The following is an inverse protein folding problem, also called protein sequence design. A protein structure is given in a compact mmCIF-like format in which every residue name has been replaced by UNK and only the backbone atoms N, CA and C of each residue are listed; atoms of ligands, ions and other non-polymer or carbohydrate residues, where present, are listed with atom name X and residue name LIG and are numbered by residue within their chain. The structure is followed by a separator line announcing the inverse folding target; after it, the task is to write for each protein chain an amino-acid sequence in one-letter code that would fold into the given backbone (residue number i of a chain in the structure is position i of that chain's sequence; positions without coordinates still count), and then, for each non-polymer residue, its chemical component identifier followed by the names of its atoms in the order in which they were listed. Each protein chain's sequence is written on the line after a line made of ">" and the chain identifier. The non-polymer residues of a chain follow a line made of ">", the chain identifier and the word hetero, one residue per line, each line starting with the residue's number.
data_IF_782385145739
#
_entry.id   IF_782385145739
#
_cell.length_a   1.000
_cell.length_b   1.000
_cell.length_c   1.000
_cell.angle_alpha   90.00
_cell.angle_beta   90.00
_cell.angle_gamma   90.00
#
_symmetry.space_group_name_H-M   'P 1'
#
loop_
_entity.id
_entity.type
_entity.pdbx_description
1 polymer ?
#
# COMPACT_ATOMS: atom_id res chain seq x y z
N UNK A 1 9.48 0.17 21.64
CA UNK A 1 9.59 0.47 20.62
C UNK A 1 10.06 0.46 19.52
N UNK A 2 10.27 0.33 18.12
CA UNK A 2 10.47 0.02 17.14
C UNK A 2 10.80 0.50 15.69
N UNK A 3 12.17 1.31 15.93
CA UNK A 3 12.54 2.23 14.74
C UNK A 3 13.28 1.61 13.55
N UNK A 4 12.64 2.09 12.52
CA UNK A 4 13.81 1.23 11.48
C UNK A 4 13.81 2.32 10.37
N UNK A 5 15.08 2.44 9.63
CA UNK A 5 15.30 3.29 8.66
C UNK A 5 15.79 2.15 7.88
N UNK A 6 15.73 2.44 6.56
CA UNK A 6 16.51 2.01 4.90
C UNK A 6 16.71 2.94 3.99
N UNK A 7 17.68 3.72 3.85
CA UNK A 7 18.50 4.65 2.91
C UNK A 7 17.75 4.23 1.38
N UNK A 8 17.70 2.39 1.21
CA UNK A 8 17.18 2.07 0.01
C UNK A 8 16.99 0.70 -0.14
N UNK A 9 15.77 0.43 -0.84
CA UNK A 9 15.71 -1.11 -0.87
C UNK A 9 15.48 -1.37 -2.59
N UNK A 10 15.85 -2.50 -3.26
CA UNK A 10 15.50 -2.48 -4.64
C UNK A 10 14.71 -4.10 -4.44
N UNK A 11 14.08 -4.04 -5.16
CA UNK A 11 13.49 -5.74 -5.24
C UNK A 11 13.14 -5.78 -6.72
N UNK A 12 13.73 -6.14 -7.75
CA UNK A 12 13.63 -6.44 -9.15
C UNK A 12 13.18 -4.91 -9.24
N UNK A 13 12.25 -4.59 -10.29
CA UNK A 13 12.06 -3.37 -10.71
C UNK A 13 11.63 -2.34 -10.02
N UNK A 14 11.40 -2.23 -8.66
CA UNK A 14 10.89 -1.94 -7.32
C UNK A 14 12.10 -1.41 -6.96
N UNK A 15 11.79 0.11 -6.95
CA UNK A 15 12.90 0.74 -5.83
C UNK A 15 12.33 1.40 -4.70
N UNK A 16 12.36 1.60 -3.42
CA UNK A 16 11.99 2.10 -2.46
C UNK A 16 13.50 3.00 -1.86
N UNK A 17 12.90 4.74 -1.38
CA UNK A 17 14.46 4.84 -1.55
C UNK A 17 13.52 5.67 0.56
N UNK A 18 14.81 5.85 1.01
CA UNK A 18 14.42 6.63 2.36
C UNK A 18 13.03 6.20 3.23
N UNK A 19 12.96 4.67 3.30
CA UNK A 19 12.11 3.94 3.44
C UNK A 19 12.29 3.98 5.35
N UNK A 20 11.15 4.49 5.94
CA UNK A 20 11.39 4.53 7.59
C UNK A 20 9.69 4.10 7.92
N UNK A 21 10.08 3.02 8.79
CA UNK A 21 8.69 2.54 9.70
C UNK A 21 9.09 2.98 11.21
N UNK A 22 7.96 3.05 11.86
CA UNK A 22 8.12 3.47 13.03
C UNK A 22 6.97 2.73 13.66
N UNK A 23 6.84 1.86 14.94
CA UNK A 23 6.00 0.45 15.81
C UNK A 23 6.29 0.89 17.23
N UNK A 24 5.04 1.37 17.99
CA UNK A 24 5.22 1.44 19.29
C UNK A 24 3.85 0.66 20.05
N UNK A 25 4.04 -0.25 20.63
CA UNK A 25 2.93 -1.14 21.34
C UNK A 25 3.99 -2.06 22.04
N UNK A 26 2.54 -3.02 22.61
CA UNK A 26 2.99 -4.08 22.81
C UNK A 26 3.09 -5.29 21.28
N UNK A 27 3.25 -6.77 22.00
CA UNK A 27 3.19 -7.61 21.33
C UNK A 27 1.41 -7.59 20.47
N UNK A 28 0.96 -7.60 21.49
CA UNK A 28 -0.50 -8.26 21.25
C UNK A 28 -1.31 -6.92 20.32
N UNK A 29 -0.81 -5.54 20.76
CA UNK A 29 -1.47 -4.35 20.17
C UNK A 29 -0.28 -2.87 20.09
N UNK A 30 -0.33 -3.17 18.62
CA UNK A 30 0.87 -2.09 17.95
C UNK A 30 0.46 -0.95 17.35
N UNK A 31 0.90 0.09 17.65
CA UNK A 31 0.66 1.33 16.37
C UNK A 31 1.82 1.62 15.61
N UNK A 32 1.27 1.39 14.39
CA UNK A 32 2.88 1.34 13.19
C UNK A 32 2.25 2.52 12.43
N UNK A 33 3.66 3.03 11.71
CA UNK A 33 3.69 4.04 10.71
C UNK A 33 4.60 3.88 10.01
N UNK A 34 4.77 3.76 8.56
CA UNK A 34 5.60 3.84 7.05
C UNK A 34 5.23 4.70 6.70
N UNK A 35 6.59 4.81 5.87
CA UNK A 35 6.84 5.58 4.62
C UNK A 35 7.68 5.25 3.71
N UNK A 36 7.78 5.67 2.42
CA UNK A 36 8.24 5.57 1.66
C UNK A 36 8.80 6.27 0.10
N UNK A 37 10.09 6.56 -0.54
CA UNK A 37 9.46 6.62 -1.82
C UNK A 37 9.65 5.74 -2.54
N UNK A 38 9.14 5.27 -3.81
CA UNK A 38 8.93 4.06 -5.09
C UNK A 38 8.87 5.02 -6.11
N UNK A 39 9.73 4.12 -6.68
CA UNK A 39 10.51 4.80 -8.04
C UNK A 39 10.40 6.11 -7.94
N UNK A 40 10.62 6.53 -9.16
CA UNK A 40 11.51 8.33 -8.95
C UNK A 40 10.64 9.31 -8.70
N UNK A 41 9.08 9.00 -8.98
CA UNK A 41 7.77 9.83 -9.08
C UNK A 41 6.62 9.20 -7.87
N UNK A 42 7.01 7.78 -7.13
CA UNK A 42 6.29 7.81 -6.43
C UNK A 42 6.48 7.97 -5.02
N UNK A 43 5.82 8.09 -3.96
CA UNK A 43 5.68 8.04 -1.90
C UNK A 43 4.40 7.00 -1.67
N UNK A 44 4.66 6.98 -0.60
CA UNK A 44 3.45 6.57 -0.05
C UNK A 44 3.45 6.59 1.38
N UNK A 45 2.73 7.18 2.68
CA UNK A 45 2.53 7.54 4.01
C UNK A 45 1.23 6.45 4.46
N UNK A 46 1.76 5.79 5.30
CA UNK A 46 0.62 4.86 6.04
C UNK A 46 1.05 4.76 7.55
N UNK A 47 -0.33 4.71 7.87
CA UNK A 47 -0.58 4.84 9.45
C UNK A 47 -1.57 3.70 10.04
N UNK A 48 -1.63 2.77 10.55
CA UNK A 48 -2.38 1.87 11.42
C UNK A 48 -1.76 1.81 12.69
N UNK A 49 -2.76 0.23 12.83
CA UNK A 49 -2.85 -0.47 13.98
C UNK A 49 -2.79 -2.17 13.88
N UNK A 50 -2.29 -2.57 14.47
CA UNK A 50 -1.64 -4.09 14.57
C UNK A 50 -2.46 -4.88 16.09
N UNK A 51 -3.39 -5.90 16.21
CA UNK A 51 -4.05 -6.45 16.77
C UNK A 51 -3.50 -8.32 16.33
N UNK A 52 -2.90 -8.82 17.88
CA UNK A 52 -2.75 -9.95 17.50
C UNK A 52 -4.15 -10.82 18.11
N UNK A 53 -5.13 -11.63 17.63
CA UNK A 53 -6.02 -12.23 17.99
C UNK A 53 -5.43 -13.47 19.56
N UNK A 54 -6.21 -13.18 20.26
CA UNK A 54 -5.50 -14.12 21.39
C UNK A 54 -5.74 -15.27 21.30
N UNK A 55 -4.99 -16.92 20.47
CA UNK A 55 -5.73 -17.83 20.22
C UNK A 55 -4.99 -18.45 19.35
N UNK A 56 -4.69 -20.26 19.13
CA UNK A 56 -4.17 -20.09 18.01
C UNK A 56 -4.05 -20.17 16.67
N UNK A 57 -4.52 -19.24 16.01
CA UNK A 57 -4.71 -18.94 15.07
C UNK A 57 -3.45 -18.55 14.22
N UNK A 58 -3.05 -18.96 13.17
CA UNK A 58 -1.98 -18.08 12.17
C UNK A 58 -2.63 -16.74 11.60
N UNK A 59 -3.79 -16.29 11.30
CA UNK A 59 -4.12 -15.53 10.73
C UNK A 59 -4.54 -14.30 11.60
N UNK A 60 -3.58 -13.06 11.10
CA UNK A 60 -3.09 -11.80 12.13
C UNK A 60 -4.29 -10.94 11.23
N UNK A 61 -4.17 -9.47 12.10
CA UNK A 61 -5.48 -8.62 11.75
C UNK A 61 -4.55 -7.88 12.01
N UNK A 62 -4.84 -6.61 10.88
CA UNK A 62 -3.78 -5.22 11.05
C UNK A 62 -5.26 -4.34 10.18
N UNK A 63 -5.22 -3.34 10.48
CA UNK A 63 -6.23 -1.59 10.64
C UNK A 63 -5.13 -0.83 9.83
N UNK A 64 -5.23 -0.49 8.71
CA UNK A 64 -4.98 0.74 8.23
C UNK A 64 -5.78 1.79 8.16
N UNK A 65 -5.25 2.59 9.09
CA UNK A 65 -5.78 3.55 9.49
C UNK A 65 -6.25 4.87 8.46
N UNK A 66 -4.88 4.81 7.93
CA UNK A 66 -4.57 6.33 6.89
C UNK A 66 -3.84 5.54 5.72
N UNK A 67 -3.78 5.89 4.48
CA UNK A 67 -2.75 5.71 3.47
C UNK A 67 -3.04 7.17 2.40
N UNK A 68 -2.42 7.75 2.49
CA UNK A 68 -1.82 8.31 1.19
C UNK A 68 -0.42 8.04 0.19
N UNK A 69 -1.01 8.17 -0.71
CA UNK A 69 -0.39 7.95 -2.26
C UNK A 69 0.07 8.66 -3.24
N UNK A 70 1.36 9.35 -3.18
CA UNK A 70 1.61 10.39 -4.51
C UNK A 70 1.98 9.08 -5.31
N UNK A 71 1.18 9.75 -6.60
CA UNK A 71 1.55 9.15 -8.02
C UNK A 71 1.62 10.81 -9.06
N UNK A 72 2.05 10.29 -9.98
CA UNK A 72 2.62 11.58 -10.88
C UNK A 72 1.01 11.92 -11.29
N UNK A 73 -0.30 11.34 -11.10
CA UNK A 73 -1.26 12.23 -11.39
C UNK A 73 -1.61 12.87 -10.13
N UNK A 74 -1.65 12.78 -8.85
CA UNK A 74 -1.27 13.35 -7.68
C UNK A 74 -1.67 12.32 -6.22
N UNK A 75 -2.07 13.07 -5.21
CA UNK A 75 -2.24 12.29 -3.94
C UNK A 75 -3.36 11.85 -3.63
N UNK A 76 -3.71 10.40 -3.40
CA UNK A 76 -4.14 9.82 -3.27
C UNK A 76 -4.66 9.24 -1.75
N UNK A 77 -5.95 9.72 -0.84
CA UNK A 77 -6.04 9.31 0.39
C UNK A 77 -7.07 8.41 0.12
N UNK A 78 -6.64 7.36 1.50
CA UNK A 78 -7.63 6.16 1.81
C UNK A 78 -8.89 6.72 2.40
N UNK A 79 -9.89 6.61 2.06
CA UNK A 79 -11.35 6.98 2.41
C UNK A 79 -11.71 6.67 4.03
N UNK A 80 -11.06 5.59 4.12
CA UNK A 80 -11.55 4.94 5.65
C UNK A 80 -11.11 3.90 5.81
N UNK A 81 -10.13 4.33 7.11
CA UNK A 81 -10.15 2.55 7.67
C UNK A 81 -9.91 1.59 6.85
N UNK A 82 -9.50 0.35 6.48
CA UNK A 82 -9.06 -1.11 5.76
C UNK A 82 -8.49 -2.06 6.89
N UNK A 83 -9.30 -2.97 6.92
CA UNK A 83 -9.38 -4.39 7.48
C UNK A 83 -8.39 -4.82 6.45
N UNK A 84 -6.84 -5.44 7.21
CA UNK A 84 -6.44 -6.78 6.50
C UNK A 84 -6.31 -8.00 7.33
N UNK A 85 -6.48 -8.97 6.45
CA UNK A 85 -6.12 -10.24 7.44
C UNK A 85 -4.88 -11.15 6.62
N UNK A 86 -3.95 -11.03 7.27
CA UNK A 86 -2.74 -11.87 6.83
C UNK A 86 -2.24 -13.48 7.47
N UNK A 87 -1.99 -13.91 6.45
CA UNK A 87 -1.54 -15.51 6.98
C UNK A 87 -0.56 -15.63 6.43
N UNK A 88 -0.02 -16.50 6.48
CA UNK A 88 1.58 -17.16 5.94
C UNK A 88 1.70 -17.51 4.51
N UNK A 89 0.54 -17.48 4.04
CA UNK A 89 0.35 -17.80 2.28
C UNK A 89 -0.79 -16.88 1.86
N UNK A 90 -1.26 -15.97 2.78
CA UNK A 90 -2.82 -15.22 1.73
C UNK A 90 -2.93 -13.74 2.61
N UNK A 91 -3.10 -13.06 1.96
CA UNK A 91 -3.07 -11.07 2.07
C UNK A 91 -4.58 -11.02 2.12
N UNK A 92 -5.80 -10.67 2.56
CA UNK A 92 -7.26 -10.49 2.65
C UNK A 92 -7.42 -9.49 2.94
N UNK A 93 -7.62 -8.27 1.87
CA UNK A 93 -7.81 -6.79 1.84
C UNK A 93 -9.76 -6.31 2.15
N UNK A 94 -10.38 -6.43 3.16
CA UNK A 94 -11.38 -6.61 2.93
C UNK A 94 -12.48 -5.43 2.06
N UNK A 95 -12.15 -4.52 2.19
CA UNK A 95 -12.46 -2.98 1.08
C UNK A 95 -11.39 -1.91 1.51
N UNK A 96 -10.57 -1.54 0.70
CA UNK A 96 -9.64 -0.27 0.26
C UNK A 96 -10.36 1.00 -0.60
N UNK A 97 -10.84 2.09 -0.48
CA UNK A 97 -11.21 2.55 -1.44
C UNK A 97 -10.23 3.94 -1.29
N UNK A 98 -9.46 4.30 -2.44
CA UNK A 98 -8.95 5.82 -2.22
C UNK A 98 -9.56 7.03 -3.26
N UNK A 99 -9.44 8.20 -3.04
CA UNK A 99 -10.10 9.30 -3.18
C UNK A 99 -8.63 10.35 -3.84
N UNK A 100 -8.80 10.97 -4.90
CA UNK A 100 -7.63 12.14 -5.21
C UNK A 100 -7.88 13.11 -4.43
N UNK A 101 -6.82 13.96 -4.15
CA UNK A 101 -6.80 14.79 -3.48
C UNK A 101 -7.19 16.29 -4.44
N UNK A 102 -6.81 15.91 -5.60
CA UNK A 102 -6.76 17.45 -6.55
C UNK A 102 -8.45 17.33 -7.41
N UNK A 103 -9.71 16.28 -6.79
CA UNK A 103 -10.56 16.14 -7.58
C UNK A 103 -11.11 14.75 -7.71
N UNK A 104 -11.73 14.97 -9.01
CA UNK A 104 -12.52 14.03 -9.54
C UNK A 104 -11.21 12.47 -9.43
N UNK A 105 -11.67 11.25 -9.28
CA UNK A 105 -11.04 10.43 -9.09
C UNK A 105 -11.14 9.24 -7.50
N UNK A 106 -11.62 7.75 -7.77
CA UNK A 106 -11.88 7.17 -7.08
C UNK A 106 -11.16 5.82 -7.50
N UNK A 107 -10.30 4.91 -6.58
CA UNK A 107 -10.56 3.86 -6.34
C UNK A 107 -10.46 2.95 -5.45
N UNK A 108 -11.33 1.43 -6.19
CA UNK A 108 -11.12 0.78 -4.84
C UNK A 108 -11.06 -0.64 -5.06
N UNK A 109 -10.20 -1.34 -3.81
CA UNK A 109 -9.47 -2.58 -4.54
C UNK A 109 -10.32 -3.61 -2.71
N UNK A 110 -11.04 -5.21 -3.29
CA UNK A 110 -11.24 -5.56 -2.18
C UNK A 110 -10.88 -7.20 -2.79
N UNK A 111 -10.72 -7.84 -2.07
CA UNK A 111 -10.42 -9.62 -2.21
C UNK A 111 -8.94 -9.67 -1.72
N UNK A 112 -8.22 -11.14 -2.66
CA UNK A 112 -7.62 -12.05 -1.80
C UNK A 112 -6.28 -12.35 -2.61
N UNK A 113 -4.73 -11.97 -1.82
CA UNK A 113 -3.93 -12.00 -2.56
C UNK A 113 -2.94 -12.84 -1.88
N UNK A 114 -2.91 -14.07 -2.58
CA UNK A 114 -1.77 -15.24 -2.58
C UNK A 114 -0.74 -15.18 -2.44
N UNK A 115 0.47 -15.67 -1.74
CA UNK A 115 1.69 -15.26 -1.88
C UNK A 115 2.31 -15.80 -3.08
N UNK A 116 1.69 -17.40 -3.82
CA UNK A 116 1.85 -18.05 -4.24
C UNK A 116 0.26 -18.52 -5.39
N UNK A 117 0.24 -18.09 -6.67
CA UNK A 117 -1.02 -18.55 -7.11
C UNK A 117 -1.69 -17.99 -8.06
N UNK A 118 -2.69 -17.72 -8.62
CA UNK A 118 -3.84 -16.84 -9.28
C UNK A 118 -4.64 -15.51 -7.68
N UNK A 119 -4.70 -14.56 -8.40
CA UNK A 119 -5.22 -13.39 -7.40
C UNK A 119 -6.24 -13.37 -7.91
N UNK A 120 -7.06 -12.93 -6.67
CA UNK A 120 -8.52 -13.01 -6.69
C UNK A 120 -9.23 -11.49 -6.04
N UNK A 121 -8.77 -10.81 -6.84
CA UNK A 121 -8.93 -9.35 -6.39
C UNK A 121 -9.95 -8.97 -7.46
N UNK A 122 -11.16 -7.86 -6.47
CA UNK A 122 -11.92 -6.60 -7.56
C UNK A 122 -11.19 -5.49 -7.31
N UNK A 123 -11.06 -4.66 -8.91
CA UNK A 123 -10.37 -3.48 -8.82
C UNK A 123 -11.30 -2.17 -9.18
N UNK A 124 -11.50 -1.25 -9.07
CA UNK A 124 -12.53 -0.64 -9.56
C UNK A 124 -11.75 0.79 -10.10
N UNK A 125 -11.85 1.27 -10.92
CA UNK A 125 -11.44 2.76 -11.28
C UNK A 125 -12.35 3.59 -11.63
N UNK A 126 -12.91 5.19 -11.11
CA UNK A 126 -13.75 5.43 -11.64
C UNK A 126 -13.24 6.72 -11.85
N UNK A 127 -13.41 7.91 -13.04
CA UNK A 127 -12.69 9.18 -13.31
C UNK A 127 -10.99 8.84 -12.91
N UNK A 128 -10.63 7.78 -13.03
CA UNK A 128 -8.83 8.13 -12.35
C UNK A 128 -7.96 8.32 -13.98
N UNK A 129 -7.21 9.02 -13.62
CA UNK A 129 -6.19 9.96 -14.66
C UNK A 129 -5.36 8.76 -15.47
N UNK A 130 -5.56 8.76 -16.81
CA UNK A 130 -4.53 7.84 -17.56
C UNK A 130 -3.10 7.45 -17.66
N UNK A 131 -2.60 8.87 -17.17
CA UNK A 131 -1.48 9.08 -16.78
C UNK A 131 -0.92 8.42 -15.30
N UNK A 132 -1.85 7.99 -14.66
CA UNK A 132 -1.58 7.46 -13.12
C UNK A 132 -1.97 5.57 -13.59
N UNK A 133 -2.10 5.47 -14.80
CA UNK A 133 -2.59 3.87 -14.92
C UNK A 133 -1.17 3.51 -15.29
N UNK A 134 -0.61 4.42 -16.20
CA UNK A 134 0.99 4.50 -16.79
C UNK A 134 2.30 4.18 -15.86
N UNK A 135 1.71 4.96 -14.68
CA UNK A 135 2.46 5.39 -12.99
C UNK A 135 2.35 3.91 -12.32
N UNK A 136 1.20 3.42 -12.55
CA UNK A 136 0.71 1.85 -11.78
C UNK A 136 1.46 0.46 -12.68
N UNK A 137 1.87 0.98 -14.01
CA UNK A 137 1.83 0.08 -15.16
C UNK A 137 2.96 0.32 -15.62
N UNK A 138 4.01 0.92 -14.51
CA UNK A 138 5.46 1.26 -15.01
C UNK A 138 6.60 0.21 -14.98
N UNK A 139 6.23 -0.96 -15.22
CA UNK A 139 6.65 -1.32 -16.67
C UNK A 139 6.30 -0.27 -17.68
N UNK A 140 7.81 0.13 -18.05
CA UNK A 140 8.61 0.66 -19.20
C UNK A 140 7.44 2.29 -20.04
N UNK A 141 8.28 2.99 -19.55
CA UNK A 141 9.12 4.23 -20.39
C UNK A 141 10.64 4.39 -20.01
N UNK A 142 11.29 3.62 -20.41
CA UNK A 142 12.47 2.98 -21.00
C UNK A 142 12.74 2.69 -22.25
N UNK A 143 11.41 3.99 -22.92
CA UNK A 143 11.17 3.92 -24.42
C UNK A 143 10.36 4.61 -25.10
N UNK A 144 9.74 5.87 -24.49
CA UNK A 144 9.00 7.16 -25.20
C UNK A 144 9.03 8.20 -24.57
N UNK A 145 9.87 9.05 -25.43
CA UNK A 145 10.35 10.71 -25.28
C UNK A 145 10.97 10.94 -24.15
N UNK A 146 12.25 11.06 -24.72
CA UNK A 146 12.58 11.28 -26.47
C UNK A 146 13.64 12.78 -26.38
N UNK A 147 14.76 12.96 -26.59
CA UNK A 147 15.76 14.15 -27.41
C UNK A 147 17.18 13.40 -27.70
#
# INVERSE_FOLDING_TARGET
>A
EVDAKLDSLGYGRLGFGAAAAHARGTRDSLTWFARARVGDLGAFLAGGRYARPGGSGTTQHAVVDSLAVLLPSGVWFLERPTALAFSDSMLRVDSAAFKNGAGVGRLSLSGDLPVRGPINTRVSLESFPLTGIYALLESDTLGVAGV
#
